data_IF_917238315463
#
_entry.id   IF_917238315463
#
_cell.length_a   1.000
_cell.length_b   1.000
_cell.length_c   1.000
_cell.angle_alpha   90.00
_cell.angle_beta   90.00
_cell.angle_gamma   90.00
#
_symmetry.space_group_name_H-M   'P 1'
#
loop_
_entity.id
_entity.type
_entity.pdbx_description
1 polymer ?
#
# COMPACT_ATOMS: atom_id res chain seq x y z
N UNK A 1 -15.93 21.25 -13.52
CA UNK A 1 -15.43 22.29 -13.94
C UNK A 1 -14.20 22.43 -14.40
N UNK A 2 -14.26 23.16 -15.15
CA UNK A 2 -12.91 23.22 -16.25
C UNK A 2 -12.03 24.11 -14.97
N UNK A 3 -10.92 23.74 -15.04
CA UNK A 3 -9.60 24.18 -14.31
C UNK A 3 -8.60 25.32 -15.10
N UNK A 4 -9.39 26.60 -15.06
CA UNK A 4 -8.96 27.53 -15.48
C UNK A 4 -7.29 27.78 -15.74
N UNK A 5 -6.91 26.95 -14.76
CA UNK A 5 -5.61 27.07 -14.45
C UNK A 5 -4.47 26.33 -15.52
N UNK A 6 -5.05 25.35 -16.14
CA UNK A 6 -4.90 24.16 -16.88
C UNK A 6 -3.42 25.14 -17.91
N UNK A 7 -2.42 24.83 -18.43
CA UNK A 7 -1.43 24.66 -19.27
C UNK A 7 -2.25 24.03 -20.34
N UNK A 8 -1.78 24.50 -21.92
CA UNK A 8 -2.33 23.70 -22.80
C UNK A 8 -2.54 21.83 -22.71
N UNK A 9 -1.49 21.99 -22.62
CA UNK A 9 -1.18 20.59 -22.64
C UNK A 9 -1.91 19.55 -21.22
N UNK A 10 -1.55 20.40 -20.09
CA UNK A 10 -2.52 19.51 -19.08
C UNK A 10 -4.35 19.58 -19.58
N UNK A 11 -4.62 20.70 -20.48
CA UNK A 11 -5.74 20.91 -20.84
C UNK A 11 -6.44 19.40 -21.56
N UNK A 12 -5.13 19.49 -22.45
CA UNK A 12 -5.62 18.03 -23.52
C UNK A 12 -5.57 16.68 -22.72
N UNK A 13 -4.37 16.84 -21.62
CA UNK A 13 -4.64 16.06 -20.52
C UNK A 13 -5.97 15.41 -20.02
N UNK A 14 -6.58 16.15 -19.49
CA UNK A 14 -7.68 16.33 -18.83
C UNK A 14 -9.16 15.92 -19.69
N UNK A 15 -8.63 16.08 -20.91
CA UNK A 15 -9.88 15.84 -22.09
C UNK A 15 -9.72 14.74 -21.95
N UNK A 16 -8.74 13.88 -22.60
CA UNK A 16 -8.21 12.30 -22.72
C UNK A 16 -8.74 11.72 -21.56
N UNK A 17 -8.26 12.23 -20.30
CA UNK A 17 -8.96 11.27 -19.53
C UNK A 17 -10.63 11.43 -19.22
N UNK A 18 -11.09 12.54 -19.58
CA UNK A 18 -12.65 12.69 -19.37
C UNK A 18 -13.61 11.88 -20.34
N UNK A 19 -12.35 12.07 -21.26
CA UNK A 19 -13.70 11.43 -22.71
C UNK A 19 -13.38 9.55 -22.83
N UNK A 20 -11.98 9.43 -22.04
CA UNK A 20 -11.87 7.39 -21.63
C UNK A 20 -12.67 7.26 -20.20
N UNK A 21 -12.88 7.40 -19.47
CA UNK A 21 -14.11 7.98 -18.61
C UNK A 21 -15.55 8.12 -18.65
N UNK A 22 -15.60 8.80 -19.41
CA UNK A 22 -16.67 8.75 -20.10
C UNK A 22 -17.76 8.07 -20.67
N UNK A 23 -16.55 7.47 -21.09
CA UNK A 23 -17.10 5.95 -22.32
C UNK A 23 -16.98 4.62 -21.55
N UNK A 24 -17.00 4.90 -20.58
CA UNK A 24 -16.55 3.52 -19.92
C UNK A 24 -16.89 3.26 -18.27
N UNK A 25 -16.97 4.74 -17.64
CA UNK A 25 -18.10 4.56 -16.77
C UNK A 25 -18.93 5.85 -16.58
N UNK A 26 -20.09 5.24 -15.23
CA UNK A 26 -21.22 6.04 -15.43
C UNK A 26 -20.84 7.46 -14.84
N UNK A 27 -21.21 8.53 -14.93
CA UNK A 27 -21.53 9.78 -14.25
C UNK A 27 -21.96 9.94 -12.76
N UNK A 28 -21.70 10.25 -12.10
CA UNK A 28 -21.91 10.69 -10.70
C UNK A 28 -23.36 11.92 -10.81
N UNK A 29 -24.31 11.55 -10.21
CA UNK A 29 -25.43 12.18 -10.17
C UNK A 29 -25.61 13.43 -9.10
N UNK A 30 -24.46 13.15 -8.46
CA UNK A 30 -24.46 14.04 -7.29
C UNK A 30 -23.50 13.77 -6.34
N UNK A 31 -23.26 14.61 -5.53
CA UNK A 31 -22.02 14.23 -4.33
C UNK A 31 -21.79 13.23 -3.74
N UNK A 32 -23.31 12.26 -3.12
CA UNK A 32 -23.53 11.35 -2.83
C UNK A 32 -23.65 10.23 -3.40
N UNK A 33 -23.31 10.32 -4.54
CA UNK A 33 -23.82 9.05 -5.59
C UNK A 33 -22.18 8.38 -6.09
N UNK A 34 -22.30 7.12 -5.61
CA UNK A 34 -20.92 6.31 -5.61
C UNK A 34 -21.24 5.32 -6.07
N UNK A 35 -20.26 4.70 -6.36
CA UNK A 35 -20.44 2.94 -6.44
C UNK A 35 -20.27 1.85 -5.32
N UNK A 36 -21.31 1.38 -5.31
CA UNK A 36 -21.40 0.22 -4.28
C UNK A 36 -21.75 -1.33 -4.69
N UNK A 37 -20.36 -2.06 -4.33
CA UNK A 37 -21.40 -3.52 -4.80
C UNK A 37 -22.25 -3.71 -4.06
N UNK A 38 -22.70 -5.11 -4.25
CA UNK A 38 -23.91 -5.47 -4.08
C UNK A 38 -23.26 -6.18 -2.65
N UNK A 39 -21.97 -7.25 -2.91
CA UNK A 39 -21.25 -7.54 -1.65
C UNK A 39 -19.81 -7.29 -1.86
N UNK A 40 -18.96 -8.19 -0.67
CA UNK A 40 -17.47 -8.22 -1.19
C UNK A 40 -17.20 -8.81 -2.49
N UNK A 41 -17.68 -9.87 -2.40
CA UNK A 41 -17.42 -11.03 -3.47
C UNK A 41 -17.48 -10.48 -5.07
N UNK A 42 -18.66 -9.93 -5.02
CA UNK A 42 -19.23 -8.95 -6.39
C UNK A 42 -18.31 -7.80 -6.65
N UNK A 43 -18.02 -6.82 -5.44
CA UNK A 43 -17.37 -6.04 -5.72
C UNK A 43 -15.57 -5.76 -6.01
N UNK A 44 -15.50 -7.47 -5.52
CA UNK A 44 -13.89 -7.78 -6.07
C UNK A 44 -13.38 -8.30 -7.13
N UNK A 45 -14.92 -8.92 -8.07
CA UNK A 45 -14.87 -8.99 -9.51
C UNK A 45 -15.24 -7.99 -10.44
N UNK A 46 -15.86 -6.94 -9.78
CA UNK A 46 -16.34 -5.53 -10.36
C UNK A 46 -14.94 -4.65 -10.11
N UNK A 47 -14.02 -4.68 -9.27
CA UNK A 47 -12.65 -4.33 -8.91
C UNK A 47 -11.63 -4.67 -10.17
N UNK A 48 -12.09 -5.96 -10.25
CA UNK A 48 -10.90 -6.38 -11.20
C UNK A 48 -10.86 -6.46 -12.41
N UNK A 49 -12.59 -6.60 -13.11
CA UNK A 49 -12.90 -5.97 -14.32
C UNK A 49 -11.87 -4.53 -14.72
N UNK A 50 -12.41 -3.67 -13.55
CA UNK A 50 -12.16 -1.67 -13.69
C UNK A 50 -10.45 -1.83 -13.99
N UNK A 51 -10.05 -2.74 -13.29
CA UNK A 51 -8.66 -2.06 -13.17
C UNK A 51 -7.63 -2.80 -14.41
N UNK A 52 -8.28 -4.07 -14.88
CA UNK A 52 -8.01 -4.65 -16.11
C UNK A 52 -8.15 -3.55 -17.72
N UNK A 53 -9.53 -2.97 -17.72
CA UNK A 53 -9.92 -2.06 -18.20
C UNK A 53 -8.28 -0.34 -18.21
N UNK A 54 -8.47 -0.47 -17.23
CA UNK A 54 -7.41 1.09 -17.16
C UNK A 54 -6.23 0.19 -17.01
N UNK A 55 -5.84 -0.65 -17.14
CA UNK A 55 -4.29 -1.36 -17.68
C UNK A 55 -4.65 -0.74 -19.10
N UNK A 56 -5.57 -1.70 -19.80
CA UNK A 56 -5.18 -1.72 -21.08
C UNK A 56 -5.46 -0.67 -22.32
N UNK A 57 -5.92 0.38 -20.85
CA UNK A 57 -5.93 1.67 -21.45
C UNK A 57 -4.77 2.46 -21.10
N UNK A 58 -3.56 2.44 -20.31
CA UNK A 58 -2.49 3.21 -19.91
C UNK A 58 -3.20 3.69 -18.40
N UNK A 59 -4.14 3.62 -17.66
CA UNK A 59 -4.16 4.62 -16.84
C UNK A 59 -4.30 3.62 -15.33
N UNK A 60 -3.63 2.43 -15.05
CA UNK A 60 -3.62 1.98 -14.35
C UNK A 60 -2.04 2.43 -13.49
N UNK A 61 -2.04 2.42 -12.12
CA UNK A 61 -0.68 2.91 -12.00
C UNK A 61 -0.04 3.86 -12.99
N UNK A 62 -0.49 5.08 -12.91
CA UNK A 62 -0.04 6.01 -14.05
C UNK A 62 1.65 6.35 -13.98
N UNK A 63 1.89 6.67 -12.56
CA UNK A 63 2.67 7.37 -12.46
C UNK A 63 4.18 6.25 -12.37
N UNK A 64 3.79 4.70 -12.39
CA UNK A 64 4.90 3.75 -12.61
C UNK A 64 5.69 3.92 -13.47
N UNK A 65 6.70 3.04 -13.19
CA UNK A 65 7.78 2.83 -14.72
C UNK A 65 7.16 2.09 -16.16
N UNK A 66 7.39 2.16 -17.39
CA UNK A 66 6.40 1.70 -18.03
C UNK A 66 6.93 0.23 -17.89
N UNK A 67 8.08 -0.48 -17.48
CA UNK A 67 8.42 -1.63 -17.74
C UNK A 67 7.77 -2.65 -16.64
N UNK A 68 7.25 -1.50 -15.63
CA UNK A 68 5.90 -2.53 -14.53
C UNK A 68 4.64 -2.15 -14.77
N UNK A 69 4.56 -1.31 -16.07
CA UNK A 69 2.74 -1.65 -16.54
C UNK A 69 2.35 -0.40 -16.19
N UNK A 70 3.10 0.85 -15.69
CA UNK A 70 2.96 2.15 -15.83
C UNK A 70 2.86 3.31 -17.37
N UNK A 71 2.97 4.65 -17.15
CA UNK A 71 2.90 5.61 -17.83
C UNK A 71 4.21 6.29 -17.94
N UNK A 72 4.53 6.86 -16.52
CA UNK A 72 5.49 7.63 -16.27
C UNK A 72 4.77 8.65 -16.37
N UNK A 73 3.73 8.93 -15.89
CA UNK A 73 2.86 10.31 -15.43
C UNK A 73 3.30 10.92 -14.57
N UNK A 74 3.19 12.68 -14.70
CA UNK A 74 3.75 13.55 -13.92
C UNK A 74 2.97 13.73 -12.72
N UNK A 75 3.27 13.95 -11.60
CA UNK A 75 2.37 14.23 -10.50
C UNK A 75 1.12 15.12 -11.28
N UNK A 76 1.62 16.10 -11.58
CA UNK A 76 0.09 16.98 -12.18
C UNK A 76 -0.57 16.19 -12.66
N UNK A 77 -0.42 15.31 -13.77
CA UNK A 77 -1.42 14.18 -14.24
C UNK A 77 -2.00 13.55 -13.65
N UNK A 78 -1.21 13.10 -12.45
CA UNK A 78 -1.77 12.34 -11.51
C UNK A 78 -2.94 13.50 -10.53
N UNK A 79 -2.97 14.51 -10.71
CA UNK A 79 -3.58 15.04 -9.75
C UNK A 79 -5.00 15.43 -10.85
N UNK A 80 -4.88 15.68 -11.97
CA UNK A 80 -6.19 15.67 -12.99
C UNK A 80 -6.53 14.12 -13.27
N UNK A 81 -5.94 13.24 -13.59
CA UNK A 81 -6.66 11.94 -13.52
C UNK A 81 -7.59 12.20 -12.27
N UNK A 82 -7.05 11.97 -10.91
CA UNK A 82 -8.10 12.16 -9.82
C UNK A 82 -9.27 13.08 -9.69
N UNK A 83 -8.71 13.96 -9.88
CA UNK A 83 -9.93 15.26 -10.62
C UNK A 83 -11.01 14.50 -11.39
N UNK A 84 -10.73 14.33 -12.48
CA UNK A 84 -11.36 13.29 -13.32
C UNK A 84 -12.33 12.16 -12.80
N UNK A 85 -11.90 11.45 -12.50
CA UNK A 85 -12.23 10.29 -11.71
C UNK A 85 -13.33 10.37 -11.03
N UNK A 86 -12.89 11.38 -9.83
CA UNK A 86 -13.91 11.62 -8.86
C UNK A 86 -15.16 11.94 -9.30
N UNK A 87 -15.43 12.50 -10.63
CA UNK A 87 -16.81 12.58 -11.56
C UNK A 87 -17.79 11.38 -11.75
N UNK A 88 -17.20 10.32 -11.54
CA UNK A 88 -17.74 9.17 -12.10
C UNK A 88 -17.70 7.61 -10.98
N UNK A 89 -18.67 7.21 -11.39
CA UNK A 89 -18.77 6.05 -10.56
C UNK A 89 -17.94 4.68 -10.81
N UNK A 90 -16.80 4.64 -10.50
CA UNK A 90 -15.97 3.84 -10.21
C UNK A 90 -15.92 2.44 -9.44
N UNK A 91 -15.40 1.46 -9.56
CA UNK A 91 -15.06 0.49 -8.17
C UNK A 91 -13.63 0.78 -7.80
N UNK A 92 -14.22 0.48 -6.05
CA UNK A 92 -12.24 0.79 -5.66
C UNK A 92 -12.80 0.20 -4.37
N UNK A 93 -11.62 0.37 -3.57
CA UNK A 93 -11.56 -0.56 -2.12
C UNK A 93 -10.68 -1.74 -1.62
N UNK A 94 -10.34 -2.08 -3.05
CA UNK A 94 -9.53 -3.27 -2.90
C UNK A 94 -8.27 -3.08 -2.93
N UNK A 95 -7.69 -2.07 -3.71
CA UNK A 95 -6.46 -2.30 -4.56
C UNK A 95 -5.06 -1.54 -4.38
N UNK A 96 -5.78 -0.98 -3.38
CA UNK A 96 -5.19 1.16 -3.06
C UNK A 96 -3.71 0.28 -2.30
N UNK A 97 -4.23 -0.57 -1.05
CA UNK A 97 -3.03 -0.99 -0.11
C UNK A 97 -1.43 -1.31 -1.39
N UNK A 98 -1.81 -2.16 -2.32
CA UNK A 98 -0.85 -2.95 -2.71
C UNK A 98 -0.40 -2.08 -4.09
N UNK A 99 -1.08 -1.05 -4.54
CA UNK A 99 -0.84 -0.57 -5.51
C UNK A 99 0.51 0.82 -4.95
N UNK A 100 -0.45 1.39 -3.96
CA UNK A 100 0.26 2.66 -3.43
C UNK A 100 1.41 2.32 -2.12
N UNK A 101 1.40 1.07 -1.38
CA UNK A 101 2.37 0.81 -0.76
C UNK A 101 2.89 0.06 -0.86
N UNK A 102 2.35 -1.16 -1.58
CA UNK A 102 3.36 -2.79 -1.69
C UNK A 102 4.09 -2.38 -2.88
N UNK A 103 3.67 -2.19 -3.74
CA UNK A 103 4.47 -1.78 -4.82
C UNK A 103 5.30 -1.02 -4.89
N UNK A 104 5.25 0.57 -4.68
CA UNK A 104 6.50 1.13 -4.30
C UNK A 104 7.39 0.41 -3.40
N UNK A 105 7.15 -0.19 -2.37
CA UNK A 105 8.12 -0.42 -1.29
C UNK A 105 9.20 -1.71 -2.61
N UNK A 106 8.29 -2.34 -3.66
CA UNK A 106 9.17 -3.41 -3.86
C UNK A 106 9.96 -3.02 -4.79
N UNK A 107 9.36 -1.73 -5.43
CA UNK A 107 10.21 -1.17 -6.73
C UNK A 107 11.62 -0.49 -5.64
N UNK A 108 11.77 -0.15 -4.74
CA UNK A 108 12.73 0.58 -3.80
C UNK A 108 13.46 -1.11 -3.55
N UNK A 109 13.29 -1.73 -3.02
CA UNK A 109 14.02 -2.98 -2.29
C UNK A 109 14.05 -4.38 -3.04
N UNK A 110 13.16 -4.59 -4.01
CA UNK A 110 12.79 -5.72 -4.48
C UNK A 110 14.28 -6.28 -5.72
N UNK A 111 14.44 -7.27 -5.89
CA UNK A 111 15.70 -7.40 -6.98
C UNK A 111 14.51 -7.51 -8.24
N UNK A 112 15.57 -7.18 -9.41
CA UNK A 112 14.66 -6.76 -10.70
C UNK A 112 13.70 -7.79 -11.05
N UNK A 113 14.64 -9.44 -10.84
CA UNK A 113 13.57 -10.23 -10.99
C UNK A 113 12.09 -10.20 -10.88
N UNK A 114 11.93 -10.19 -9.43
CA UNK A 114 10.75 -10.25 -8.36
C UNK A 114 10.00 -8.59 -8.74
N UNK A 115 10.83 -7.91 -9.32
CA UNK A 115 10.02 -6.29 -9.72
C UNK A 115 9.33 -6.97 -11.11
N UNK A 116 10.01 -7.66 -12.06
CA UNK A 116 9.72 -8.19 -13.35
C UNK A 116 8.16 -9.27 -12.86
N UNK A 117 8.09 -9.83 -11.69
CA UNK A 117 7.71 -10.92 -11.20
C UNK A 117 6.22 -10.18 -10.85
N UNK A 118 6.25 -9.37 -9.82
CA UNK A 118 5.51 -9.15 -9.27
C UNK A 118 4.46 -7.60 -9.45
N UNK A 119 4.90 -6.89 -10.39
CA UNK A 119 4.56 -5.20 -10.27
C UNK A 119 3.57 -5.71 -11.62
N UNK A 120 3.83 -6.36 -12.22
CA UNK A 120 2.58 -6.09 -13.42
C UNK A 120 1.13 -6.90 -13.05
N UNK A 121 1.79 -7.87 -12.29
CA UNK A 121 -0.06 -8.47 -11.93
C UNK A 121 -0.28 -7.67 -10.58
N UNK A 122 0.03 -7.15 -10.01
CA UNK A 122 0.07 -5.97 -8.99
C UNK A 122 -0.81 -4.59 -9.96
N UNK A 123 -0.46 -4.08 -10.69
CA UNK A 123 -0.87 -3.26 -11.75
C UNK A 123 -2.37 -3.71 -12.23
N UNK A 124 -2.35 -4.62 -12.55
CA UNK A 124 -3.32 -5.47 -13.48
C UNK A 124 -4.65 -5.29 -12.59
N UNK A 125 -4.30 -5.72 -11.29
CA UNK A 125 -5.53 -6.28 -10.67
C UNK A 125 -5.63 -8.05 -10.09
N UNK A 126 -4.63 -8.39 -10.67
CA UNK A 126 -4.25 -9.92 -10.39
C UNK A 126 -4.62 -10.66 -9.39
N UNK A 127 -3.47 -9.81 -8.72
CA UNK A 127 -2.55 -10.36 -7.51
C UNK A 127 -2.99 -9.16 -6.86
N UNK A 128 -3.51 -9.65 -5.32
CA UNK A 128 -4.07 -8.39 -4.61
C UNK A 128 -2.63 -8.26 -3.07
N UNK A 129 -2.48 -7.48 -2.82
CA UNK A 129 -1.69 -7.40 -2.09
C UNK A 129 -2.02 -6.68 -0.30
N UNK A 130 -1.96 -6.74 1.31
CA UNK A 130 -2.11 -6.50 1.87
C UNK A 130 -1.34 -6.02 2.82
N UNK A 131 -1.60 -5.81 3.82
CA UNK A 131 -0.20 -4.32 4.89
C UNK A 131 -0.21 -5.91 6.12
N UNK A 132 0.81 -6.01 6.67
CA UNK A 132 0.55 -6.62 7.92
C UNK A 132 1.28 -5.89 8.71
N UNK A 133 1.37 -4.71 9.54
CA UNK A 133 1.80 -4.06 10.28
C UNK A 133 1.29 -4.16 11.94
N UNK A 134 0.30 -4.03 11.89
CA UNK A 134 -0.18 -3.43 13.00
C UNK A 134 -0.62 -4.99 13.77
N UNK A 135 -0.18 -4.50 15.44
CA UNK A 135 -0.71 -6.04 16.34
C UNK A 135 -1.07 -5.58 17.35
N UNK A 136 -2.12 -6.38 17.89
CA UNK A 136 -2.88 -6.27 19.17
C UNK A 136 -2.17 -5.61 20.92
N UNK A 137 -0.72 -5.73 21.27
CA UNK A 137 -0.19 -5.20 21.87
C UNK A 137 0.41 -3.35 21.47
N UNK A 138 0.70 -3.60 20.01
CA UNK A 138 1.19 -2.59 19.69
C UNK A 138 0.29 -1.10 19.39
N UNK A 139 -0.62 -1.45 18.90
CA UNK A 139 -1.47 -0.75 17.96
C UNK A 139 -0.85 -0.34 17.07
N UNK A 140 -0.87 1.12 16.58
CA UNK A 140 -0.42 1.69 15.37
C UNK A 140 1.34 2.15 15.71
N UNK A 141 1.34 1.29 16.80
CA UNK A 141 3.55 1.72 17.60
C UNK A 141 3.94 0.44 16.51
N UNK A 142 4.46 0.75 15.01
CA UNK A 142 5.31 0.01 14.50
C UNK A 142 6.50 -0.54 15.00
N UNK A 143 7.33 0.59 16.25
CA UNK A 143 8.68 0.03 16.91
C UNK A 143 8.22 -0.76 17.85
N UNK A 144 6.90 -1.08 18.35
CA UNK A 144 6.48 -1.86 19.29
C UNK A 144 6.16 -3.06 18.55
N UNK A 145 6.55 -3.64 17.71
CA UNK A 145 6.07 -4.76 17.17
C UNK A 145 6.66 -6.01 17.83
N UNK A 146 6.34 -7.21 17.80
CA UNK A 146 6.51 -8.17 18.47
C UNK A 146 6.53 -9.53 17.63
N UNK A 147 5.80 -9.66 16.66
CA UNK A 147 5.89 -10.59 15.65
C UNK A 147 7.12 -11.04 15.31
N UNK A 148 7.50 -12.21 15.92
CA UNK A 148 9.38 -12.51 15.76
C UNK A 148 9.60 -13.13 14.48
N UNK A 149 10.50 -13.42 13.60
CA UNK A 149 11.17 -13.91 12.77
C UNK A 149 12.88 -14.40 13.09
N UNK A 150 13.34 -15.64 12.72
CA UNK A 150 14.18 -16.20 13.17
C UNK A 150 14.63 -16.57 11.76
N UNK A 151 16.48 -16.52 11.63
CA UNK A 151 16.55 -16.57 10.56
C UNK A 151 17.52 -18.10 11.00
N UNK A 152 17.61 -18.86 9.78
CA UNK A 152 18.17 -20.07 10.01
C UNK A 152 18.88 -20.63 8.69
N UNK A 153 19.81 -20.54 8.40
CA UNK A 153 20.75 -20.82 7.06
C UNK A 153 19.95 -19.19 5.92
N UNK A 154 18.70 -19.95 5.02
CA UNK A 154 18.05 -18.76 4.27
C UNK A 154 16.86 -18.82 4.57
N UNK A 155 16.54 -19.10 5.17
CA UNK A 155 14.94 -19.33 5.20
C UNK A 155 14.74 -18.78 6.96
N UNK A 156 13.49 -17.42 6.96
CA UNK A 156 13.29 -17.30 8.10
C UNK A 156 11.98 -17.91 8.75
N UNK A 157 11.56 -18.30 9.96
CA UNK A 157 10.36 -18.47 10.89
C UNK A 157 9.95 -17.66 11.65
N UNK A 158 8.45 -17.29 10.97
CA UNK A 158 8.05 -16.19 11.11
C UNK A 158 6.80 -17.11 12.50
N UNK A 159 6.58 -16.23 13.72
CA UNK A 159 5.88 -16.64 14.51
C UNK A 159 5.05 -15.05 15.34
N UNK A 160 3.69 -14.98 15.12
CA UNK A 160 2.97 -13.77 15.83
C UNK A 160 1.28 -13.80 15.55
N UNK A 161 1.19 -12.36 15.59
CA UNK A 161 -0.17 -12.10 15.02
C UNK A 161 -0.60 -10.51 14.80
N UNK A 162 -1.08 -10.41 13.58
CA UNK A 162 -1.32 -8.89 13.10
C UNK A 162 -2.81 -8.58 13.10
N UNK A 163 -3.54 -7.67 13.85
CA UNK A 163 -4.68 -7.40 13.47
C UNK A 163 -4.68 -6.12 12.76
N UNK A 164 -6.46 -5.98 12.52
CA UNK A 164 -7.04 -4.83 11.81
C UNK A 164 -5.95 -4.83 10.15
N UNK A 165 -6.05 -6.03 9.87
CA UNK A 165 -5.44 -6.16 8.30
C UNK A 165 -6.79 -6.38 7.27
N UNK A 166 -6.65 -5.08 6.76
CA UNK A 166 -7.85 -5.05 5.33
C UNK A 166 -7.81 -5.74 4.39
N UNK A 167 -8.61 -6.65 4.29
CA UNK A 167 -8.77 -7.64 3.15
C UNK A 167 -7.56 -8.71 2.95
N UNK A 168 -6.98 -9.04 3.89
CA UNK A 168 -5.88 -10.36 4.08
C UNK A 168 -7.02 -11.39 3.61
N UNK A 169 -8.35 -11.25 4.19
CA UNK A 169 -8.90 -13.01 3.75
C UNK A 169 -9.17 -12.82 2.26
N UNK A 170 -8.52 -11.91 1.19
CA UNK A 170 -8.59 -12.12 -0.55
C UNK A 170 -7.28 -11.92 -0.84
N UNK A 171 -6.24 -11.65 0.10
CA UNK A 171 -5.12 -11.07 -0.59
C UNK A 171 -4.04 -12.59 -0.95
N UNK A 172 -3.58 -11.93 -1.71
CA UNK A 172 -2.29 -12.90 -2.45
C UNK A 172 -1.02 -12.93 -1.67
N UNK A 173 -1.03 -11.83 -1.46
CA UNK A 173 0.91 -11.25 -0.39
C UNK A 173 0.74 -10.26 0.17
N UNK A 174 1.79 -10.41 1.26
CA UNK A 174 1.15 -9.10 2.02
C UNK A 174 2.54 -8.89 2.76
N UNK A 175 2.98 -7.10 2.83
CA UNK A 175 4.31 -6.88 2.84
C UNK A 175 3.90 -6.70 5.04
N UNK A 176 5.19 -6.92 5.60
CA UNK A 176 5.09 -7.87 7.07
C UNK A 176 6.07 -7.43 7.22
N UNK A 177 6.02 -6.75 8.46
CA UNK A 177 7.25 -5.89 9.52
C UNK A 177 7.43 -6.93 10.32
N UNK A 178 8.61 -7.54 10.69
CA UNK A 178 8.67 -8.17 12.04
C UNK A 178 9.97 -7.90 12.54
N UNK A 179 10.06 -8.87 13.98
CA UNK A 179 11.39 -8.28 15.33
C UNK A 179 11.67 -9.52 14.89
N UNK A 180 13.41 -9.19 14.44
CA UNK A 180 14.25 -10.22 14.34
C UNK A 180 15.33 -10.24 15.59
N UNK A 181 15.36 -8.86 16.02
CA UNK A 181 16.31 -8.86 17.09
C UNK A 181 16.07 -8.46 18.57
N UNK A 182 15.17 -8.54 19.36
CA UNK A 182 14.61 -8.40 20.49
C UNK A 182 15.62 -7.39 21.27
N UNK A 183 17.19 -7.81 21.31
CA UNK A 183 18.04 -7.31 22.12
C UNK A 183 18.68 -5.68 22.02
N UNK A 184 18.54 -5.31 21.10
CA UNK A 184 18.60 -3.88 19.95
C UNK A 184 17.40 -3.14 20.34
N UNK A 185 17.37 -1.74 20.62
CA UNK A 185 16.67 -1.11 20.30
C UNK A 185 15.71 -1.17 19.69
N UNK A 186 14.37 -0.83 20.05
CA UNK A 186 13.16 -1.53 19.21
C UNK A 186 13.07 -0.90 18.11
N UNK A 187 13.30 0.09 17.78
CA UNK A 187 13.38 0.25 15.88
C UNK A 187 14.65 -0.37 15.32
N UNK A 188 15.70 -0.73 15.88
CA UNK A 188 16.57 -1.04 14.85
C UNK A 188 16.72 -2.84 14.99
N UNK A 189 15.88 -3.44 15.52
CA UNK A 189 15.84 -4.85 15.65
C UNK A 189 14.47 -5.31 14.95
N UNK A 190 13.93 -4.55 13.55
CA UNK A 190 12.79 -5.06 12.95
C UNK A 190 13.57 -5.33 11.62
N UNK A 191 12.86 -6.24 10.76
CA UNK A 191 13.04 -6.81 9.40
C UNK A 191 12.01 -6.92 8.81
N UNK A 192 11.49 -6.54 7.34
CA UNK A 192 10.74 -6.18 6.63
C UNK A 192 10.79 -7.45 5.71
N UNK A 193 9.07 -7.95 5.14
CA UNK A 193 9.31 -8.86 4.18
C UNK A 193 8.27 -8.94 3.41
N UNK A 194 8.18 -9.17 2.15
CA UNK A 194 6.85 -10.10 1.50
C UNK A 194 6.47 -11.33 1.56
N UNK A 195 5.02 -11.48 1.54
CA UNK A 195 5.11 -13.23 1.92
C UNK A 195 3.82 -13.32 1.04
N UNK A 196 3.77 -14.89 0.66
CA UNK A 196 2.99 -15.43 0.41
C UNK A 196 1.71 -15.91 1.34
N UNK A 197 0.75 -15.02 1.11
CA UNK A 197 -0.62 -15.33 2.43
C UNK A 197 -0.66 -16.60 2.16
N UNK A 198 -0.60 -17.53 0.94
CA UNK A 198 -0.91 -19.01 1.15
C UNK A 198 -0.11 -20.13 1.57
N UNK A 199 1.20 -19.54 2.30
CA UNK A 199 1.72 -19.99 3.05
C UNK A 199 1.51 -21.06 4.33
N UNK A 200 2.24 -21.97 4.17
CA UNK A 200 1.42 -22.68 5.73
C UNK A 200 1.94 -22.16 6.82
N UNK A 201 0.72 -22.18 7.86
CA UNK A 201 1.15 -21.51 9.08
C UNK A 201 0.50 -20.21 9.00
N UNK A 202 -0.01 -19.60 7.95
CA UNK A 202 -0.60 -18.02 7.87
C UNK A 202 -2.47 -18.59 7.95
N UNK A 203 -3.12 -18.17 9.17
CA UNK A 203 -4.41 -18.05 9.48
C UNK A 203 -4.79 -16.55 9.73
N UNK A 204 -6.39 -16.80 8.63
CA UNK A 204 -6.68 -15.18 8.69
C UNK A 204 -8.00 -15.37 9.07
N UNK A 205 -8.54 -14.59 9.79
CA UNK A 205 -9.66 -14.66 10.80
C UNK A 205 -10.50 -13.11 10.53
N UNK A 206 -11.72 -13.37 10.47
CA UNK A 206 -12.14 -11.93 10.17
C UNK A 206 -12.48 -11.41 11.33
N UNK A 207 -12.34 -9.85 11.28
CA UNK A 207 -12.81 -9.12 13.20
C UNK A 207 -14.50 -8.50 12.24
N UNK A 208 -14.93 -9.12 13.49
CA UNK A 208 -16.52 -8.83 13.60
C UNK A 208 -17.13 -7.22 13.93
N UNK A 209 -17.75 -6.69 12.99
CA UNK A 209 -17.99 -5.33 13.51
C UNK A 209 -19.01 -4.97 13.73
N UNK A 210 -19.31 -4.01 14.68
CA UNK A 210 -21.00 -3.81 15.54
C UNK A 210 -21.73 -3.53 14.24
N UNK A 211 -21.00 -2.53 12.69
CA UNK A 211 -21.75 -2.16 11.65
C UNK A 211 -22.31 -3.73 10.72
N UNK A 212 -21.65 -5.05 10.61
CA UNK A 212 -21.53 -5.87 10.35
C UNK A 212 -20.45 -6.05 9.52
N UNK A 213 -19.30 -5.48 9.03
CA UNK A 213 -18.41 -5.29 8.19
C UNK A 213 -17.82 -6.15 8.62
N UNK A 214 -16.80 -6.65 7.50
CA UNK A 214 -15.93 -7.94 7.81
C UNK A 214 -14.35 -7.66 7.17
N UNK A 215 -14.35 -6.29 6.93
CA UNK A 215 -13.18 -5.67 6.06
C UNK A 215 -11.98 -6.32 6.89
N UNK A 216 -11.49 -6.35 8.15
CA UNK A 216 -10.49 -6.33 8.62
C UNK A 216 -10.31 -7.61 8.98
N UNK A 217 -8.93 -7.91 9.75
CA UNK A 217 -9.08 -9.45 9.98
C UNK A 217 -7.78 -9.38 11.07
N UNK A 218 -7.40 -10.55 11.84
CA UNK A 218 -6.82 -10.82 12.70
C UNK A 218 -5.84 -12.02 11.62
N UNK A 219 -4.47 -11.96 11.43
CA UNK A 219 -3.74 -12.71 10.81
C UNK A 219 -2.79 -13.19 11.67
N UNK A 220 -2.63 -14.67 11.96
CA UNK A 220 -1.97 -15.54 12.68
C UNK A 220 -0.79 -15.90 12.20
N UNK A 221 0.42 -16.24 12.77
CA UNK A 221 1.42 -16.38 11.95
C UNK A 221 2.31 -17.58 12.91
N UNK A 222 1.99 -19.05 12.52
CA UNK A 222 2.71 -20.46 13.24
C UNK A 222 3.80 -21.21 12.52
N UNK A 223 5.26 -20.48 12.78
CA UNK A 223 6.20 -21.28 12.20
C UNK A 223 6.16 -21.19 10.24
N UNK A 224 6.07 -20.45 10.24
CA UNK A 224 5.84 -19.49 8.92
C UNK A 224 6.76 -19.51 8.47
N UNK A 225 7.22 -20.09 7.00
CA UNK A 225 8.83 -20.60 6.52
C UNK A 225 8.62 -19.35 5.39
N UNK A 226 9.89 -18.16 5.40
CA UNK A 226 9.55 -17.10 4.45
C UNK A 226 11.31 -17.14 3.92
N UNK A 227 11.62 -17.68 2.57
CA UNK A 227 12.80 -17.39 1.89
C UNK A 227 13.32 -16.20 2.28
N UNK A 228 15.01 -15.97 2.62
CA UNK A 228 15.47 -14.67 2.75
C UNK A 228 15.80 -13.78 1.78
N UNK A 229 15.00 -14.68 0.32
CA UNK A 229 15.49 -13.64 -0.79
C UNK A 229 13.67 -12.62 -0.76
N UNK A 230 12.95 -13.62 0.27
CA UNK A 230 11.60 -12.08 0.28
C UNK A 230 11.64 -11.08 1.35
N UNK A 231 13.08 -10.84 1.46
CA UNK A 231 13.28 -9.87 2.78
C UNK A 231 13.85 -8.82 1.93
N UNK A 232 13.08 -7.20 2.40
CA UNK A 232 13.13 -6.46 1.64
C UNK A 232 14.09 -5.05 2.57
N UNK A 233 15.55 -5.38 1.80
CA UNK A 233 15.85 -4.30 2.66
C UNK A 233 16.70 -5.14 3.69
N UNK A 234 17.88 -4.59 4.42
CA UNK A 234 18.28 -5.02 5.20
C UNK A 234 18.13 -5.64 6.43
N UNK A 235 18.69 -6.71 6.85
CA UNK A 235 18.41 -7.14 8.31
C UNK A 235 18.96 -5.92 9.30
N UNK A 236 17.76 -5.71 9.70
CA UNK A 236 17.46 -4.79 10.74
C UNK A 236 16.61 -3.20 10.23
N UNK A 237 16.51 -3.13 8.98
CA UNK A 237 15.98 -2.09 8.47
C UNK A 237 14.75 -2.04 8.53
N UNK A 238 13.69 -2.83 8.93
CA UNK A 238 12.52 -2.91 9.03
C UNK A 238 11.79 -1.83 9.10
N UNK A 239 12.38 -0.72 10.53
CA UNK A 239 11.61 0.31 10.69
C UNK A 239 11.43 1.39 9.25
N UNK A 240 13.16 1.32 8.79
CA UNK A 240 13.36 2.09 7.56
C UNK A 240 12.25 2.15 6.98
N UNK A 241 12.33 0.37 6.08
CA UNK A 241 11.35 0.15 5.03
C UNK A 241 10.26 0.63 5.61
N UNK A 242 9.48 0.51 6.51
CA UNK A 242 7.86 0.85 7.40
C UNK A 242 7.76 2.26 7.11
N UNK A 243 8.48 2.88 7.70
CA UNK A 243 8.48 4.81 7.27
C UNK A 243 8.51 4.95 6.07
N UNK A 244 9.24 4.27 5.27
CA UNK A 244 9.32 4.60 3.65
C UNK A 244 7.86 4.30 3.09
N UNK A 245 6.96 3.03 3.75
CA UNK A 245 5.92 2.51 3.09
C UNK A 245 4.68 3.50 3.15
N UNK A 246 4.67 3.80 4.71
CA UNK A 246 3.82 4.59 5.39
C UNK A 246 3.44 6.00 4.50
N UNK A 247 5.04 6.69 4.21
CA UNK A 247 4.97 7.93 3.90
C UNK A 247 4.57 7.79 2.21
N UNK A 248 4.61 6.84 1.82
CA UNK A 248 4.16 5.98 0.03
C UNK A 248 2.48 6.03 0.63
N UNK A 249 2.24 5.36 1.25
CA UNK A 249 0.38 5.40 1.89
C UNK A 249 -0.08 7.08 1.63
N UNK A 250 0.30 7.50 2.00
CA UNK A 250 -0.18 9.09 1.59
C UNK A 250 -0.17 9.87 0.42
N UNK A 251 1.13 9.97 0.12
CA UNK A 251 0.98 10.24 -1.25
C UNK A 251 -0.46 9.45 -1.86
N UNK A 252 -0.08 7.94 -1.95
CA UNK A 252 -1.00 7.21 -3.16
C UNK A 252 -2.38 7.32 -2.72
N UNK A 253 -2.73 7.83 -1.32
CA UNK A 253 -4.27 7.59 -1.37
C UNK A 253 -5.07 9.08 -1.03
N UNK A 254 -4.12 10.47 -1.36
CA UNK A 254 -4.52 11.71 -1.40
C UNK A 254 -4.56 12.08 -0.24
N UNK A 255 -5.93 13.19 -0.22
CA UNK A 255 -6.49 12.98 1.03
C UNK A 255 -7.44 12.53 1.77
N UNK A 256 -7.50 11.32 1.64
CA UNK A 256 -9.20 10.97 1.99
C UNK A 256 -9.07 10.00 3.06
N UNK A 257 -7.77 9.58 3.60
CA UNK A 257 -7.85 8.62 4.92
C UNK A 257 -6.84 7.86 5.42
N UNK A 258 -5.64 8.55 5.41
CA UNK A 258 -4.45 7.76 5.53
C UNK A 258 -4.25 8.40 7.29
N UNK A 259 -3.69 7.91 8.13
CA UNK A 259 -3.13 8.57 9.32
C UNK A 259 -2.65 10.03 9.34
N UNK A 260 -3.07 11.28 9.90
CA UNK A 260 -2.69 12.52 10.00
C UNK A 260 -1.48 12.42 9.82
N UNK A 261 -1.43 13.71 9.72
CA UNK A 261 0.44 14.45 9.38
C UNK A 261 1.30 13.93 11.09
N UNK A 262 0.29 14.69 12.18
CA UNK A 262 0.49 14.12 13.17
C UNK A 262 0.59 13.05 13.79
N UNK A 263 0.02 11.85 12.90
CA UNK A 263 1.14 10.23 13.27
C UNK A 263 2.16 10.42 12.61
N UNK A 264 2.54 10.55 11.16
CA UNK A 264 3.18 10.53 10.75
C UNK A 264 4.60 11.16 11.43
N UNK A 265 4.25 12.80 11.66
CA UNK A 265 5.43 12.95 12.54
C UNK A 265 5.78 12.83 13.87
N UNK A 266 4.74 12.32 14.65
CA UNK A 266 4.92 11.40 15.81
C UNK A 266 5.77 10.20 15.93
N UNK A 267 5.57 9.34 14.49
CA UNK A 267 6.34 8.12 14.27
C UNK A 267 7.99 8.87 13.93
N UNK A 268 8.37 9.99 13.66
CA UNK A 268 9.45 10.39 12.98
C UNK A 268 10.46 10.82 14.13
N UNK A 269 9.52 11.58 15.20
CA UNK A 269 9.61 11.79 15.94
C UNK A 269 10.33 10.96 17.31
N UNK A 270 10.25 9.43 17.26
CA UNK A 270 10.48 8.68 17.96
C UNK A 270 11.31 7.74 17.32
N UNK A 271 12.14 7.91 16.65
CA UNK A 271 12.49 7.16 15.82
C UNK A 271 13.74 7.38 15.44
N UNK A 272 15.20 6.31 15.47
CA UNK A 272 16.57 6.84 15.20
C UNK A 272 16.98 6.36 13.74
N UNK A 273 17.28 7.15 12.91
CA UNK A 273 18.17 6.75 11.75
C UNK A 273 19.13 7.20 11.89
N UNK A 274 20.28 6.22 11.77
CA UNK A 274 21.85 6.46 11.49
C UNK A 274 21.93 7.05 12.64
N UNK A 275 21.61 6.72 14.10
CA UNK A 275 22.23 7.73 15.52
C UNK A 275 21.48 8.85 15.25
N UNK A 276 20.93 9.14 14.35
CA UNK A 276 19.71 10.35 14.93
C UNK A 276 17.85 9.89 14.57
N UNK A 277 17.30 10.86 15.24
CA UNK A 277 15.83 10.79 15.26
C UNK A 277 15.64 10.88 13.97
N UNK A 278 14.49 10.24 13.57
CA UNK A 278 14.02 10.52 12.23
C UNK A 278 14.05 11.78 11.96
N UNK A 279 13.18 12.50 12.56
CA UNK A 279 12.89 13.93 12.41
C UNK A 279 13.76 14.93 12.39
N UNK A 280 15.30 14.25 13.04
CA UNK A 280 16.43 15.31 12.53
C UNK A 280 16.81 14.95 11.42
N UNK A 281 15.88 14.02 10.27
CA UNK A 281 16.35 13.42 8.94
C UNK A 281 16.25 13.97 8.18
N UNK A 282 17.52 15.35 7.21
CA UNK A 282 16.75 16.22 6.37
C UNK A 282 15.91 15.44 5.49
N UNK A 283 16.26 14.02 5.05
CA UNK A 283 15.54 13.50 4.24
C UNK A 283 13.59 13.09 4.56
N UNK A 284 13.71 12.52 5.44
CA UNK A 284 12.61 12.66 6.09
C UNK A 284 11.83 13.99 6.85
N UNK A 285 12.71 14.86 6.78
CA UNK A 285 12.05 16.13 7.33
C UNK A 285 11.61 16.98 6.02
N UNK A 286 12.38 16.60 4.96
CA UNK A 286 11.79 17.54 3.32
C UNK A 286 10.17 16.52 3.37
N UNK A 287 10.22 15.40 3.42
CA UNK A 287 8.97 14.64 3.17
C UNK A 287 7.51 15.12 3.93
N UNK A 288 7.82 15.27 5.12
CA UNK A 288 6.70 15.59 6.10
C UNK A 288 6.58 17.05 5.65
N UNK A 289 7.62 17.77 5.19
CA UNK A 289 7.19 19.21 5.02
C UNK A 289 6.35 19.24 3.78
N UNK A 290 6.86 18.20 2.47
CA UNK A 290 5.92 18.09 1.12
C UNK A 290 4.93 17.91 1.17
N UNK A 291 4.77 16.91 2.59
CA UNK A 291 3.17 16.10 3.18
C UNK A 291 2.21 17.41 3.57
N UNK A 292 2.48 17.87 4.40
CA UNK A 292 2.00 18.92 5.07
C UNK A 292 1.53 20.34 3.72
N UNK A 293 2.31 20.52 3.41
CA UNK A 293 2.07 21.39 2.53
C UNK A 293 1.31 21.56 1.61
#
# INVERSE_FOLDING_TARGET
>A
IMDFNDTPEEAKFRKEAFEWLKANAPLKEGPKDGWRAASEEEGLKEVKVWQKKLHEAGWACMHWPKAYGGRESTPIERVIWGQEVSKFKVPGGYLEIGQGMAGPVMMMYATEEQKERYLPPLATGEEIWCQLFSEPAAGSDVAGIKTKAELDGDTWTVNGQKVWTSGAHFSDYGILVTRSDPSVAKHKGLTFFFVDMKSPGIEVKPIKQISGGANFNEVYFTDVKIPDSQRLGAIGDGWKVSLTTLMNERLAVGDASGPDFEEAFSLARGQDLNGKLAIENDAVREKLADWYX
#
